data_IF_205027082912
#
_entry.id   IF_205027082912
#
_cell.length_a   1.000
_cell.length_b   1.000
_cell.length_c   1.000
_cell.angle_alpha   90.00
_cell.angle_beta   90.00
_cell.angle_gamma   90.00
#
_symmetry.space_group_name_H-M   'P 1'
#
loop_
_entity.id
_entity.type
_entity.pdbx_description
1 polymer ?
#
# COMPACT_ATOMS: atom_id res chain seq x y z
N UNK A 1 -16.75 -12.46 -33.40
CA UNK A 1 -17.36 -13.54 -33.79
C UNK A 1 -16.58 -14.42 -34.17
N UNK A 2 -16.20 -14.58 -35.01
CA UNK A 2 -15.25 -15.39 -35.39
C UNK A 2 -14.02 -15.82 -34.69
N UNK A 3 -13.18 -14.75 -34.12
CA UNK A 3 -12.20 -14.96 -32.91
C UNK A 3 -12.96 -15.71 -31.58
N UNK A 4 -14.27 -15.10 -31.66
CA UNK A 4 -15.02 -15.51 -30.59
C UNK A 4 -15.37 -17.09 -30.19
N UNK A 5 -15.85 -17.86 -31.53
CA UNK A 5 -15.67 -18.77 -32.37
C UNK A 5 -14.47 -19.87 -32.42
N UNK A 6 -13.18 -19.51 -32.61
CA UNK A 6 -11.69 -19.72 -32.79
C UNK A 6 -11.38 -19.91 -31.20
N UNK A 7 -11.83 -18.84 -30.26
CA UNK A 7 -11.38 -18.94 -28.82
C UNK A 7 -12.01 -20.51 -28.28
N UNK A 8 -13.64 -20.12 -28.59
CA UNK A 8 -14.53 -21.46 -28.16
C UNK A 8 -14.04 -22.59 -28.38
N UNK A 9 -13.59 -22.87 -29.23
CA UNK A 9 -13.27 -24.18 -30.13
C UNK A 9 -11.31 -24.56 -29.91
N UNK A 10 -10.56 -23.89 -29.58
CA UNK A 10 -9.57 -23.69 -28.59
C UNK A 10 -9.38 -24.48 -27.36
N UNK A 11 -10.72 -23.45 -26.34
CA UNK A 11 -10.69 -23.95 -24.98
C UNK A 11 -11.34 -25.15 -25.21
N UNK A 12 -12.23 -25.80 -26.13
CA UNK A 12 -13.10 -27.07 -25.82
C UNK A 12 -11.73 -28.07 -26.90
N UNK A 13 -11.10 -27.95 -27.42
CA UNK A 13 -10.08 -28.79 -27.55
C UNK A 13 -9.16 -29.15 -26.44
N UNK A 14 -8.60 -28.29 -25.86
CA UNK A 14 -7.45 -28.11 -24.57
C UNK A 14 -8.10 -28.67 -23.33
N UNK A 15 -9.78 -28.51 -23.10
CA UNK A 15 -10.91 -29.28 -22.35
C UNK A 15 -10.60 -31.19 -22.55
N UNK A 16 -11.23 -31.55 -23.73
CA UNK A 16 -11.09 -33.06 -24.53
C UNK A 16 -9.64 -33.37 -24.50
N UNK A 17 -8.76 -33.01 -24.78
CA UNK A 17 -7.36 -33.74 -24.51
C UNK A 17 -7.09 -33.45 -22.74
N UNK A 18 -7.21 -32.66 -21.94
CA UNK A 18 -7.29 -32.59 -20.44
C UNK A 18 -7.69 -33.69 -19.78
N UNK A 19 -9.25 -34.18 -20.37
CA UNK A 19 -10.06 -34.03 -19.31
C UNK A 19 -9.87 -36.23 -19.22
N UNK A 20 -9.21 -36.64 -20.16
CA UNK A 20 -9.21 -38.30 -20.32
C UNK A 20 -7.07 -38.61 -19.45
N UNK A 21 -6.64 -37.25 -18.93
CA UNK A 21 -5.78 -37.94 -18.54
C UNK A 21 -5.50 -38.45 -17.18
N UNK A 22 -5.04 -39.38 -16.66
CA UNK A 22 -5.07 -39.79 -15.43
C UNK A 22 -4.23 -39.16 -13.99
N UNK A 23 -4.95 -38.33 -13.39
CA UNK A 23 -4.28 -37.31 -12.47
C UNK A 23 -3.73 -38.20 -11.50
N UNK A 24 -2.32 -38.61 -11.12
CA UNK A 24 -1.88 -38.98 -10.09
C UNK A 24 -2.21 -38.13 -9.20
N UNK A 25 -3.30 -38.11 -7.97
CA UNK A 25 -2.91 -37.63 -6.76
C UNK A 25 -2.01 -38.04 -5.66
N UNK A 26 -1.12 -37.64 -5.25
CA UNK A 26 0.12 -37.90 -4.60
C UNK A 26 0.36 -36.45 -3.27
N UNK A 27 1.27 -37.08 -2.46
CA UNK A 27 1.71 -35.55 -1.81
C UNK A 27 2.39 -34.64 -2.24
N UNK A 28 2.25 -33.22 -1.73
CA UNK A 28 3.37 -32.39 -2.51
C UNK A 28 4.55 -32.92 -2.10
N UNK A 29 5.66 -31.79 -2.75
CA UNK A 29 6.87 -32.48 -2.62
C UNK A 29 7.67 -31.75 -1.36
N UNK A 30 7.51 -32.26 0.16
CA UNK A 30 8.00 -31.89 0.85
C UNK A 30 9.10 -31.21 1.67
N UNK A 31 9.96 -30.90 0.56
CA UNK A 31 11.31 -30.48 0.65
C UNK A 31 12.16 -31.72 1.49
N UNK A 32 12.07 -32.95 0.95
CA UNK A 32 12.89 -33.91 2.05
C UNK A 32 11.60 -34.28 3.69
N UNK A 33 10.71 -33.88 3.57
CA UNK A 33 9.79 -33.90 5.37
C UNK A 33 8.74 -34.92 4.69
N UNK A 34 8.53 -35.89 5.57
CA UNK A 34 7.89 -36.86 5.47
C UNK A 34 6.45 -36.67 5.66
N UNK A 35 6.10 -35.57 6.66
CA UNK A 35 4.58 -34.80 6.71
C UNK A 35 4.62 -33.44 6.50
N UNK A 36 3.88 -32.76 5.92
CA UNK A 36 3.09 -31.41 5.50
C UNK A 36 2.33 -30.98 6.80
N UNK A 37 2.47 -29.70 7.22
CA UNK A 37 1.50 -29.46 8.28
C UNK A 37 0.64 -28.02 8.02
N UNK A 38 0.24 -27.56 8.05
CA UNK A 38 -0.32 -26.15 8.09
C UNK A 38 0.67 -25.04 8.49
N UNK A 39 1.46 -25.14 9.29
CA UNK A 39 2.17 -24.12 9.49
C UNK A 39 3.14 -23.86 8.38
N UNK A 40 3.55 -25.25 7.58
CA UNK A 40 4.97 -24.95 6.48
C UNK A 40 3.97 -24.30 5.13
N UNK A 41 2.93 -23.87 5.45
CA UNK A 41 2.35 -23.15 3.66
C UNK A 41 3.14 -22.01 4.06
N UNK A 42 2.82 -21.36 2.64
CA UNK A 42 3.36 -19.41 2.37
C UNK A 42 2.01 -18.97 3.01
N UNK A 43 2.92 -18.25 3.79
CA UNK A 43 2.06 -17.44 4.93
C UNK A 43 2.04 -15.73 3.83
N UNK A 44 1.45 -14.76 4.43
CA UNK A 44 0.57 -14.30 3.44
C UNK A 44 2.10 -13.16 3.61
N UNK A 45 2.69 -13.32 4.62
CA UNK A 45 4.13 -12.09 4.76
C UNK A 45 4.92 -12.82 3.94
N UNK A 46 5.26 -13.95 3.65
CA UNK A 46 6.21 -14.68 3.02
C UNK A 46 5.68 -14.30 1.04
N UNK A 47 4.42 -13.88 1.00
CA UNK A 47 4.00 -13.96 -0.07
C UNK A 47 4.31 -11.99 -0.59
N UNK A 48 3.65 -11.15 0.48
CA UNK A 48 4.18 -9.54 0.37
C UNK A 48 6.08 -9.85 -0.28
N UNK A 49 6.40 -10.28 0.50
CA UNK A 49 7.99 -9.91 0.59
C UNK A 49 9.01 -9.68 -0.54
N UNK A 50 8.47 -10.40 -1.93
CA UNK A 50 9.32 -10.02 -2.94
C UNK A 50 8.64 -8.49 -3.14
N UNK A 51 7.21 -8.39 -3.25
CA UNK A 51 6.69 -6.78 -3.90
C UNK A 51 6.90 -5.62 -2.54
N UNK A 52 7.52 -6.15 -0.98
CA UNK A 52 7.89 -5.28 -0.05
C UNK A 52 9.43 -4.98 -0.56
N UNK A 53 10.12 -5.71 -1.42
CA UNK A 53 11.94 -5.49 -2.21
C UNK A 53 11.86 -4.64 -2.96
N UNK A 54 11.05 -4.86 -4.00
CA UNK A 54 10.83 -3.98 -4.92
C UNK A 54 10.91 -2.69 -4.54
N UNK A 55 9.45 -2.19 -3.67
CA UNK A 55 9.04 -0.94 -3.33
C UNK A 55 10.17 -0.73 -1.65
N UNK A 56 10.99 -1.55 -1.79
CA UNK A 56 11.70 -1.22 -0.21
C UNK A 56 12.36 0.40 -0.27
N UNK A 57 12.96 0.62 -1.60
CA UNK A 57 13.25 2.46 -1.62
C UNK A 57 11.92 3.40 -1.47
N UNK A 58 10.98 3.00 -2.05
CA UNK A 58 9.69 3.80 -1.67
C UNK A 58 9.25 4.39 -0.44
N UNK A 59 9.30 2.59 0.29
CA UNK A 59 8.44 2.21 1.41
C UNK A 59 9.49 2.48 2.99
N UNK A 60 10.83 2.45 2.44
CA UNK A 60 11.58 2.35 3.27
C UNK A 60 11.26 1.14 4.51
N UNK A 61 11.20 0.23 4.21
CA UNK A 61 10.77 -0.44 5.74
C UNK A 61 12.02 -1.05 6.54
N UNK A 62 11.77 -0.92 7.90
CA UNK A 62 13.20 -0.69 8.97
C UNK A 62 12.83 -1.78 8.84
N UNK A 63 14.10 -3.40 8.62
CA UNK A 63 14.25 -4.64 8.66
C UNK A 63 15.20 -4.54 10.31
N UNK A 64 14.69 -5.30 11.48
CA UNK A 64 15.71 -5.72 12.59
C UNK A 64 15.85 -6.84 12.27
N UNK A 65 17.28 -7.75 12.11
CA UNK A 65 17.22 -9.20 12.19
C UNK A 65 18.23 -9.42 13.10
N UNK A 66 17.72 -9.97 14.23
CA UNK A 66 18.83 -10.15 15.41
C UNK A 66 19.07 -11.69 15.83
N UNK A 67 20.03 -12.38 14.88
CA UNK A 67 20.60 -13.93 15.39
C UNK A 67 21.19 -13.76 16.33
N UNK A 68 20.61 -14.85 17.12
CA UNK A 68 21.59 -14.71 18.60
C UNK A 68 21.86 -16.41 17.95
N UNK A 69 23.37 -16.53 18.16
CA UNK A 69 24.27 -17.61 17.45
C UNK A 69 24.69 -18.34 18.95
N UNK A 70 24.63 -19.67 19.34
CA UNK A 70 25.23 -20.45 20.06
C UNK A 70 26.42 -20.13 20.76
N UNK A 71 26.77 -19.74 21.52
CA UNK A 71 28.58 -19.41 22.25
C UNK A 71 29.41 -20.45 22.00
N UNK A 72 29.61 -21.68 21.84
CA UNK A 72 30.50 -22.92 21.13
C UNK A 72 30.46 -23.27 19.56
N UNK A 73 29.26 -22.48 18.87
CA UNK A 73 29.59 -22.82 17.38
C UNK A 73 28.54 -21.88 16.82
N UNK A 74 29.74 -21.33 15.64
CA UNK A 74 28.85 -19.89 14.80
C UNK A 74 27.78 -20.63 13.77
N UNK A 75 27.79 -21.77 13.99
CA UNK A 75 26.93 -22.32 13.01
C UNK A 75 25.77 -23.48 13.49
N UNK A 76 25.32 -23.35 14.99
CA UNK A 76 24.43 -23.45 15.49
C UNK A 76 23.41 -22.04 15.93
N UNK A 77 22.47 -21.62 15.07
CA UNK A 77 21.37 -20.54 15.60
C UNK A 77 20.68 -20.97 16.52
N UNK A 78 20.69 -20.70 17.67
CA UNK A 78 19.88 -20.78 18.98
C UNK A 78 18.41 -19.46 18.58
N UNK A 79 18.32 -18.52 18.33
CA UNK A 79 16.79 -18.12 17.96
C UNK A 79 17.03 -17.10 17.10
N UNK A 80 15.94 -17.03 16.01
CA UNK A 80 16.10 -16.12 15.31
C UNK A 80 14.76 -15.33 15.14
N UNK A 81 14.88 -13.92 15.61
CA UNK A 81 14.06 -13.18 15.92
C UNK A 81 13.75 -11.85 14.87
N UNK A 82 12.68 -11.89 13.91
CA UNK A 82 12.08 -11.11 12.80
C UNK A 82 11.68 -9.98 13.34
N UNK A 83 11.72 -8.85 13.42
CA UNK A 83 11.13 -7.55 14.12
C UNK A 83 11.04 -7.04 12.17
N UNK A 84 9.85 -6.33 12.02
CA UNK A 84 9.87 -5.65 10.63
C UNK A 84 8.26 -4.72 11.30
N UNK A 85 9.16 -3.63 11.67
CA UNK A 85 7.93 -2.39 11.82
C UNK A 85 8.03 -1.74 10.51
N UNK A 86 6.84 -1.71 9.84
CA UNK A 86 6.14 -0.18 8.82
C UNK A 86 6.71 0.71 9.22
N UNK A 87 7.51 1.61 9.31
CA UNK A 87 7.17 2.65 9.94
C UNK A 87 6.53 3.74 8.53
N UNK A 88 5.83 4.11 8.48
CA UNK A 88 4.71 5.00 7.42
C UNK A 88 5.59 6.52 7.30
N UNK A 89 6.38 6.58 6.28
CA UNK A 89 6.88 7.48 6.56
C UNK A 89 6.34 8.70 5.88
N UNK A 90 5.52 8.11 4.67
CA UNK A 90 4.28 9.09 3.90
C UNK A 90 3.85 9.76 4.87
N UNK A 91 3.09 9.73 5.81
CA UNK A 91 2.24 9.86 6.83
C UNK A 91 2.63 10.83 7.60
N UNK A 92 4.19 10.64 8.27
CA UNK A 92 4.72 11.33 9.08
C UNK A 92 5.60 12.75 7.81
N UNK A 93 5.99 12.49 6.90
CA UNK A 93 6.52 13.37 5.73
C UNK A 93 5.35 14.10 5.08
N UNK A 94 4.30 13.52 4.38
CA UNK A 94 3.52 14.23 3.14
C UNK A 94 1.81 14.78 4.29
N UNK A 95 1.80 13.46 5.01
CA UNK A 95 -0.10 14.62 5.87
C UNK A 95 0.55 15.14 7.27
N UNK A 96 1.51 14.70 7.79
CA UNK A 96 1.82 15.90 9.10
C UNK A 96 2.11 17.37 8.58
N UNK A 97 2.71 17.49 7.50
CA UNK A 97 2.94 18.97 7.22
C UNK A 97 1.78 19.46 6.86
N UNK A 98 1.02 19.06 5.85
CA UNK A 98 -0.30 19.03 5.51
C UNK A 98 -1.07 19.59 6.07
N UNK A 99 -1.43 18.43 7.30
CA UNK A 99 -2.76 18.71 8.10
C UNK A 99 -2.04 20.38 8.85
N UNK A 100 -1.29 20.52 8.88
CA UNK A 100 -0.57 21.50 9.91
C UNK A 100 -0.97 22.42 9.33
N UNK A 101 -0.63 22.42 8.05
CA UNK A 101 -0.88 24.05 6.95
C UNK A 101 -2.05 23.93 7.21
N UNK A 102 -3.31 23.59 6.66
CA UNK A 102 -4.64 23.38 6.74
C UNK A 102 -4.99 23.95 8.16
N UNK A 103 -4.82 23.08 9.23
CA UNK A 103 -4.80 23.87 10.37
C UNK A 103 -4.44 25.40 10.65
N UNK A 104 -3.73 25.33 10.30
CA UNK A 104 -2.64 27.15 10.72
C UNK A 104 -3.94 28.25 9.81
N UNK A 105 -3.84 27.57 8.28
CA UNK A 105 -5.01 28.46 7.64
C UNK A 105 -6.31 28.59 8.04
N UNK A 106 -6.72 27.43 8.60
CA UNK A 106 -8.37 27.58 8.72
C UNK A 106 -8.13 28.34 10.73
N UNK A 107 -7.47 28.43 11.19
CA UNK A 107 -6.79 29.41 12.57
C UNK A 107 -7.05 30.70 11.75
N UNK A 108 -6.35 31.18 10.85
CA UNK A 108 -5.77 32.28 10.42
C UNK A 108 -7.52 32.82 9.90
N UNK A 109 -8.35 32.05 9.37
CA UNK A 109 -9.80 32.72 8.54
C UNK A 109 -10.35 32.40 10.22
N UNK A 110 -10.53 31.52 10.53
CA UNK A 110 -11.61 31.93 12.09
C UNK A 110 -10.97 33.06 12.56
N UNK A 111 -10.06 34.11 12.83
CA UNK A 111 -9.50 34.92 13.35
C UNK A 111 -10.36 36.01 12.17
N UNK A 112 -10.10 35.63 11.25
CA UNK A 112 -10.92 37.00 10.42
C UNK A 112 -12.23 36.49 10.39
N UNK A 113 -12.61 35.68 11.10
CA UNK A 113 -14.54 35.34 11.17
C UNK A 113 -14.36 36.19 12.99
N UNK A 114 -13.88 37.31 12.94
CA UNK A 114 -13.96 37.87 14.69
C UNK A 114 -15.27 38.52 14.78
N UNK A 115 -16.22 37.99 14.19
CA UNK A 115 -17.94 38.47 14.60
C UNK A 115 -18.13 40.30 13.93
N UNK A 116 -17.31 40.43 13.69
CA UNK A 116 -17.45 42.21 13.44
C UNK A 116 -17.70 42.53 12.58
N UNK A 117 -19.42 43.22 12.28
CA UNK A 117 -19.99 43.24 11.17
C UNK A 117 -18.91 44.39 10.40
N UNK A 118 -18.68 45.39 11.01
CA UNK A 118 -18.22 46.60 9.53
C UNK A 118 -16.98 45.67 8.55
N UNK A 119 -16.07 44.84 9.41
CA UNK A 119 -15.08 43.82 8.70
C UNK A 119 -15.81 43.31 7.31
N UNK A 120 -16.81 42.74 7.55
CA UNK A 120 -18.06 42.02 6.19
C UNK A 120 -18.85 43.27 5.38
N UNK A 121 -19.03 44.18 5.89
CA UNK A 121 -19.38 45.22 5.14
C UNK A 121 -18.33 45.41 4.27
N UNK A 122 -17.17 45.69 4.63
CA UNK A 122 -15.81 46.02 3.91
C UNK A 122 -15.52 45.21 2.99
N UNK A 123 -15.44 44.07 3.20
CA UNK A 123 -15.62 42.70 2.47
C UNK A 123 -16.26 42.76 1.10
N UNK A 124 -17.50 43.28 1.50
CA UNK A 124 -18.62 42.83 0.22
C UNK A 124 -18.43 44.27 -0.62
N UNK A 125 -18.15 45.57 0.10
CA UNK A 125 -17.87 46.72 -1.10
C UNK A 125 -16.44 46.53 -1.52
N UNK A 126 -16.12 45.59 -1.13
CA UNK A 126 -14.65 45.58 -1.60
C UNK A 126 -14.73 44.45 -2.91
N UNK A 127 -15.28 43.60 -2.62
CA UNK A 127 -15.71 42.07 -3.24
C UNK A 127 -16.28 42.89 -4.69
N UNK A 128 -17.53 43.85 -4.39
CA UNK A 128 -18.28 44.42 -5.51
C UNK A 128 -17.24 44.97 -6.17
N UNK A 129 -16.58 46.11 -5.65
CA UNK A 129 -15.56 46.68 -6.63
C UNK A 129 -14.98 45.99 -7.40
N UNK A 130 -14.01 45.09 -6.96
CA UNK A 130 -13.29 44.35 -7.75
C UNK A 130 -13.87 43.60 -8.91
N UNK A 131 -14.97 43.21 -8.26
CA UNK A 131 -15.82 42.34 -9.68
C UNK A 131 -16.85 43.43 -10.68
N UNK A 132 -16.93 44.54 -10.76
CA UNK A 132 -17.21 45.86 -11.23
C UNK A 132 -15.92 45.97 -12.38
N UNK A 133 -14.99 46.30 -11.64
CA UNK A 133 -13.65 46.23 -11.88
C UNK A 133 -13.50 45.94 -13.38
N UNK A 134 -13.74 44.35 -12.82
CA UNK A 134 -13.36 42.91 -13.77
C UNK A 134 -14.13 42.70 -14.59
N UNK A 135 -15.37 42.97 -14.61
CA UNK A 135 -16.57 43.34 -15.60
C UNK A 135 -16.51 44.54 -16.57
N UNK A 136 -15.92 45.78 -16.24
CA UNK A 136 -15.70 46.57 -16.92
C UNK A 136 -14.00 46.65 -17.96
N UNK A 137 -13.29 45.69 -16.96
CA UNK A 137 -11.90 45.78 -17.83
C UNK A 137 -11.98 44.23 -19.11
N UNK A 138 -12.63 43.68 -18.72
CA UNK A 138 -13.40 42.60 -20.00
C UNK A 138 -14.58 42.89 -20.70
#
# INVERSE_FOLDING_TARGET
VILLVVLGLIMLGLRLVRANRPVRVSDSWGCGRIEQTPRMEYTATAFAEPLRRVFAELYRPTRELTIDFHPESKYFVQSIQYKSEITPWFERSLYEPLLRLIKGVAYRLRGLQSGSLHLYLLYLALTLLILLFATRWF
#
